data_IF_193041667637
#
_entry.id   IF_193041667637
#
_cell.length_a   1.000
_cell.length_b   1.000
_cell.length_c   1.000
_cell.angle_alpha   90.00
_cell.angle_beta   90.00
_cell.angle_gamma   90.00
#
_symmetry.space_group_name_H-M   'P 1'
#
loop_
_entity.id
_entity.type
_entity.pdbx_description
1 polymer ?
#
# COMPACT_ATOMS: atom_id res chain seq x y z
N UNK A 1 -21.42 -11.96 -5.49
CA UNK A 1 -21.24 -13.51 -6.11
C UNK A 1 -20.24 -13.27 -7.06
N UNK A 2 -19.50 -14.31 -7.45
CA UNK A 2 -18.61 -13.56 -8.98
C UNK A 2 -19.81 -14.30 -10.09
N UNK A 3 -20.05 -13.42 -11.20
CA UNK A 3 -20.75 -13.94 -12.09
C UNK A 3 -20.60 -15.28 -12.74
N UNK A 4 -19.54 -16.07 -12.70
CA UNK A 4 -19.44 -17.27 -13.08
C UNK A 4 -19.81 -18.46 -12.24
N UNK A 5 -20.35 -18.45 -11.20
CA UNK A 5 -21.56 -19.51 -10.38
C UNK A 5 -22.74 -19.66 -11.04
N UNK A 6 -22.65 -20.94 -11.05
CA UNK A 6 -24.27 -20.91 -11.65
C UNK A 6 -25.40 -20.94 -10.92
N UNK A 7 -25.50 -20.76 -9.84
CA UNK A 7 -26.03 -21.10 -8.51
C UNK A 7 -26.16 -19.49 -8.06
N UNK A 8 -27.20 -18.97 -7.89
CA UNK A 8 -27.32 -17.23 -7.89
C UNK A 8 -26.77 -17.03 -6.18
N UNK A 9 -27.12 -18.04 -5.54
CA UNK A 9 -27.15 -17.31 -3.90
C UNK A 9 -26.17 -18.57 -3.04
N UNK A 10 -25.60 -19.72 -4.14
CA UNK A 10 -24.61 -20.62 -3.27
C UNK A 10 -23.66 -19.60 -2.63
N UNK A 11 -22.70 -19.07 -3.35
CA UNK A 11 -21.62 -18.18 -2.46
C UNK A 11 -22.24 -17.20 -1.40
N UNK A 12 -23.73 -16.77 -1.39
CA UNK A 12 -24.39 -16.10 -0.17
C UNK A 12 -24.01 -17.34 0.64
N UNK A 13 -25.19 -18.58 0.35
CA UNK A 13 -25.30 -19.67 1.80
C UNK A 13 -23.45 -20.00 2.11
N UNK A 14 -22.64 -20.39 1.34
CA UNK A 14 -21.57 -20.61 1.51
C UNK A 14 -20.71 -19.30 2.37
N UNK A 15 -20.75 -18.09 2.45
CA UNK A 15 -20.68 -17.15 2.88
C UNK A 15 -21.04 -16.86 4.48
N UNK A 16 -22.23 -17.23 4.45
CA UNK A 16 -23.19 -17.51 5.80
C UNK A 16 -22.55 -18.26 6.40
N UNK A 17 -22.11 -19.61 5.85
CA UNK A 17 -22.07 -20.92 6.68
C UNK A 17 -20.39 -20.37 7.39
N UNK A 18 -19.67 -20.45 6.26
CA UNK A 18 -18.27 -20.09 7.22
C UNK A 18 -18.56 -19.22 7.87
N UNK A 19 -18.96 -17.68 7.92
CA UNK A 19 -19.04 -16.90 9.59
C UNK A 19 -19.88 -17.52 10.68
N UNK A 20 -20.86 -17.86 10.33
CA UNK A 20 -21.76 -18.35 11.66
C UNK A 20 -20.97 -19.92 11.63
N UNK A 21 -20.54 -20.54 11.00
CA UNK A 21 -19.25 -21.15 11.77
C UNK A 21 -17.83 -20.90 12.52
N UNK A 22 -17.55 -19.86 12.25
CA UNK A 22 -16.71 -19.05 12.54
C UNK A 22 -16.95 -18.62 14.17
N UNK A 23 -18.11 -17.71 14.09
CA UNK A 23 -18.61 -17.38 15.15
C UNK A 23 -19.11 -18.44 16.15
N UNK A 24 -19.81 -19.32 15.74
CA UNK A 24 -19.93 -20.27 16.81
C UNK A 24 -18.75 -20.68 17.73
N UNK A 25 -17.77 -20.94 16.64
CA UNK A 25 -16.48 -22.12 17.32
C UNK A 25 -15.75 -20.63 17.73
N UNK A 26 -15.98 -19.74 18.07
CA UNK A 26 -15.25 -18.73 18.39
C UNK A 26 -16.04 -17.36 19.70
N UNK A 27 -16.89 -18.70 20.52
CA UNK A 27 -17.77 -17.81 21.77
C UNK A 27 -18.12 -16.47 21.30
N UNK A 28 -18.91 -16.47 20.13
CA UNK A 28 -19.78 -15.43 19.65
C UNK A 28 -19.04 -13.94 18.66
N UNK A 29 -17.58 -14.30 18.60
CA UNK A 29 -16.40 -13.69 17.84
C UNK A 29 -16.45 -13.93 16.57
N UNK A 30 -16.42 -12.66 15.82
CA UNK A 30 -15.99 -13.02 14.70
C UNK A 30 -14.41 -13.09 14.20
N UNK A 31 -13.79 -13.96 13.80
CA UNK A 31 -12.29 -13.74 13.53
C UNK A 31 -12.06 -14.80 12.19
N UNK A 32 -12.79 -14.56 11.41
CA UNK A 32 -12.23 -14.69 10.24
C UNK A 32 -12.98 -14.21 8.95
N UNK A 33 -11.89 -13.63 8.08
CA UNK A 33 -12.43 -13.10 6.88
C UNK A 33 -12.35 -13.95 5.50
N UNK A 34 -13.18 -13.82 4.50
CA UNK A 34 -13.70 -14.07 3.34
C UNK A 34 -12.89 -13.01 2.43
N UNK A 35 -11.83 -13.04 1.41
CA UNK A 35 -12.11 -12.33 0.41
C UNK A 35 -12.16 -12.61 -0.98
N UNK A 36 -12.81 -11.69 -1.72
CA UNK A 36 -12.78 -12.19 -3.55
C UNK A 36 -12.87 -11.17 -4.45
N UNK A 37 -12.45 -11.69 -5.72
CA UNK A 37 -12.50 -10.76 -6.50
C UNK A 37 -13.77 -10.22 -7.59
N UNK A 38 -13.70 -8.82 -7.96
CA UNK A 38 -15.05 -8.71 -8.52
C UNK A 38 -16.29 -8.30 -8.07
N UNK A 39 -16.21 -7.81 -6.90
CA UNK A 39 -17.50 -7.46 -5.82
C UNK A 39 -18.23 -6.09 -6.22
N UNK A 40 -19.18 -6.06 -6.09
CA UNK A 40 -20.11 -5.15 -6.20
C UNK A 40 -20.29 -4.45 -4.80
N UNK A 41 -20.81 -3.44 -4.44
CA UNK A 41 -20.42 -2.55 -3.39
C UNK A 41 -21.81 -3.03 -2.33
N UNK A 42 -22.58 -3.72 -2.39
CA UNK A 42 -23.17 -4.49 -2.09
C UNK A 42 -22.82 -5.85 -1.25
N UNK A 43 -21.93 -6.42 -1.82
CA UNK A 43 -21.10 -7.80 -1.47
C UNK A 43 -19.92 -7.46 -1.06
N UNK A 44 -19.38 -5.94 -1.10
CA UNK A 44 -18.26 -5.01 -0.49
C UNK A 44 -18.68 -5.29 1.10
N UNK A 45 -19.43 -5.00 1.55
CA UNK A 45 -19.98 -5.07 2.48
C UNK A 45 -19.99 -6.38 4.09
N UNK A 46 -19.78 -7.45 3.39
CA UNK A 46 -19.89 -9.02 3.66
C UNK A 46 -18.60 -9.61 3.61
N UNK A 47 -18.10 -9.45 2.29
CA UNK A 47 -16.50 -9.62 2.06
C UNK A 47 -15.52 -8.87 1.25
N UNK A 48 -14.64 -8.48 2.19
CA UNK A 48 -13.02 -7.94 1.73
C UNK A 48 -13.14 -7.97 0.12
N UNK A 49 -12.83 -6.50 -0.58
CA UNK A 49 -12.39 -7.05 -1.72
C UNK A 49 -11.03 -7.43 -2.21
N UNK A 50 -10.59 -7.97 -3.05
CA UNK A 50 -9.30 -8.53 -2.99
C UNK A 50 -9.21 -8.10 -5.10
N UNK A 51 -8.58 -6.84 -4.89
CA UNK A 51 -7.75 -6.22 -6.26
C UNK A 51 -6.47 -7.06 -6.74
N UNK A 52 -6.58 -7.61 -7.58
CA UNK A 52 -5.19 -8.05 -8.05
C UNK A 52 -4.38 -7.14 -8.99
N UNK A 53 -3.39 -7.07 -8.59
CA UNK A 53 -1.84 -6.19 -8.83
C UNK A 53 -2.27 -4.84 -9.24
N UNK A 54 -2.96 -4.44 -8.53
CA UNK A 54 -3.15 -2.84 -8.32
C UNK A 54 -4.12 -2.26 -6.68
N UNK A 55 -4.31 -0.69 -7.20
CA UNK A 55 -5.13 -0.01 -6.22
C UNK A 55 -6.21 0.69 -6.84
N UNK A 56 -7.12 1.14 -6.02
CA UNK A 56 -8.42 2.02 -6.39
C UNK A 56 -7.37 3.49 -6.30
N UNK A 57 -7.99 4.51 -6.82
CA UNK A 57 -7.60 5.62 -6.57
C UNK A 57 -8.66 6.73 -5.73
N UNK A 58 -8.50 5.77 -4.83
CA UNK A 58 -9.22 6.99 -3.69
C UNK A 58 -8.98 6.36 -2.44
N UNK A 59 -9.21 7.00 -1.07
CA UNK A 59 -9.47 6.08 0.22
C UNK A 59 -10.80 4.91 0.22
N UNK A 60 -10.68 4.43 0.61
CA UNK A 60 -11.56 3.02 0.59
C UNK A 60 -12.33 2.80 2.15
N UNK A 61 -13.57 3.18 2.04
CA UNK A 61 -14.12 3.51 3.24
C UNK A 61 -13.92 1.75 4.24
N UNK A 62 -14.03 0.61 3.17
CA UNK A 62 -13.64 -0.45 3.87
C UNK A 62 -12.74 -0.74 3.80
N UNK A 63 -12.05 -1.78 4.64
CA UNK A 63 -10.85 -2.35 4.41
C UNK A 63 -10.72 -3.48 3.56
N UNK A 64 -9.91 -3.02 2.06
CA UNK A 64 -9.70 -3.81 1.01
C UNK A 64 -8.25 -4.59 0.94
N UNK A 65 -7.99 -5.57 0.31
CA UNK A 65 -6.44 -6.27 -0.14
C UNK A 65 -6.36 -5.62 -1.42
N UNK A 66 -5.06 -5.80 -1.54
CA UNK A 66 -4.67 -5.98 -2.76
C UNK A 66 -3.20 -7.07 -3.08
N UNK A 67 -3.44 -8.13 -4.06
CA UNK A 67 -2.29 -8.90 -4.08
C UNK A 67 -1.55 -9.11 -5.44
N UNK A 68 -0.49 -9.28 -5.20
CA UNK A 68 0.43 -8.86 -6.16
C UNK A 68 1.81 -9.92 -5.78
N UNK A 69 2.94 -10.00 -7.06
CA UNK A 69 4.08 -11.04 -6.80
C UNK A 69 5.25 -10.06 -6.90
N UNK A 70 5.87 -10.64 -6.43
CA UNK A 70 7.47 -10.24 -6.60
C UNK A 70 8.02 -10.30 -7.80
N UNK A 71 7.58 -11.54 -8.69
CA UNK A 71 8.30 -12.08 -10.13
C UNK A 71 6.96 -12.36 -10.60
N UNK A 72 6.40 -14.01 -10.34
CA UNK A 72 5.23 -14.51 -10.93
C UNK A 72 4.42 -15.16 -9.66
N UNK A 73 3.23 -15.88 -10.17
CA UNK A 73 2.90 -16.46 -8.77
C UNK A 73 2.90 -17.91 -8.65
N UNK A 74 3.74 -17.97 -9.31
CA UNK A 74 4.81 -19.19 -9.36
C UNK A 74 5.66 -19.20 -9.81
N UNK A 75 7.04 -20.11 -9.30
CA UNK A 75 8.27 -20.05 -9.84
C UNK A 75 8.79 -20.34 -10.87
N UNK A 76 9.27 -19.50 -11.64
CA UNK A 76 9.52 -19.73 -13.44
C UNK A 76 10.97 -18.99 -13.26
N UNK A 77 11.16 -20.43 -14.25
CA UNK A 77 12.93 -20.20 -14.43
C UNK A 77 13.67 -19.07 -15.25
N UNK A 78 12.24 -18.72 -16.64
CA UNK A 78 12.62 -17.61 -17.13
C UNK A 78 12.82 -16.23 -16.63
N UNK A 79 12.11 -16.32 -15.62
CA UNK A 79 11.56 -15.10 -14.87
C UNK A 79 13.37 -14.55 -14.13
N UNK A 80 13.79 -15.68 -13.45
CA UNK A 80 15.09 -16.14 -12.92
C UNK A 80 15.97 -15.35 -13.84
N UNK A 81 16.12 -16.42 -15.29
CA UNK A 81 16.99 -16.09 -15.78
C UNK A 81 16.98 -14.50 -16.01
N UNK A 82 16.34 -13.99 -17.09
CA UNK A 82 15.69 -12.77 -17.35
C UNK A 82 16.07 -11.48 -16.17
N UNK A 83 15.82 -11.64 -14.79
CA UNK A 83 15.71 -10.56 -13.65
C UNK A 83 14.51 -9.90 -14.05
N UNK A 84 12.91 -10.56 -14.21
CA UNK A 84 12.04 -10.03 -14.50
C UNK A 84 11.16 -10.09 -13.04
N UNK A 85 11.86 -9.66 -11.81
CA UNK A 85 11.20 -9.39 -10.78
C UNK A 85 11.07 -7.41 -9.88
N UNK A 86 10.06 -7.66 -9.46
CA UNK A 86 9.76 -6.41 -9.17
C UNK A 86 11.15 -6.08 -7.93
N UNK A 87 11.88 -4.45 -7.84
CA UNK A 87 12.52 -4.38 -7.42
C UNK A 87 12.25 -4.69 -5.59
N UNK A 88 13.09 -4.08 -4.61
CA UNK A 88 12.19 -4.01 -3.50
C UNK A 88 11.38 -2.67 -3.40
N UNK A 89 12.22 -1.96 -4.07
CA UNK A 89 11.91 -0.52 -4.36
C UNK A 89 10.52 -0.23 -4.95
N UNK A 90 9.90 -0.91 -5.71
CA UNK A 90 8.50 -1.40 -6.35
C UNK A 90 7.95 -1.78 -5.28
N UNK A 91 8.38 -2.47 -4.88
CA UNK A 91 7.36 -3.41 -3.54
C UNK A 91 6.92 -2.38 -2.39
N UNK A 92 7.83 -1.99 -1.98
CA UNK A 92 7.65 -0.29 -1.27
C UNK A 92 6.30 0.49 -1.58
N UNK A 93 6.55 1.34 -2.82
CA UNK A 93 5.71 1.87 -3.41
C UNK A 93 4.34 1.59 -3.40
N UNK A 94 4.12 0.48 -4.16
CA UNK A 94 3.12 -0.66 -4.11
C UNK A 94 2.55 -0.57 -2.55
N UNK A 95 3.15 -1.08 -1.77
CA UNK A 95 3.32 -1.54 -0.27
C UNK A 95 2.07 0.46 0.42
N UNK A 96 2.92 1.01 -0.06
CA UNK A 96 2.84 2.46 0.48
C UNK A 96 1.60 2.78 0.13
N UNK A 97 1.51 3.10 -1.30
CA UNK A 97 0.07 3.29 -1.76
C UNK A 97 -1.14 2.62 -1.69
N UNK A 98 -1.17 1.70 -1.02
CA UNK A 98 -2.13 0.26 -0.88
C UNK A 98 -2.40 1.03 0.66
N UNK A 99 -1.35 0.95 1.45
CA UNK A 99 -1.84 1.46 3.16
C UNK A 99 -2.62 3.17 3.17
N UNK A 100 -2.29 3.78 2.54
CA UNK A 100 -2.70 5.24 2.39
C UNK A 100 -4.01 4.91 1.87
N UNK A 101 -4.44 4.21 1.20
CA UNK A 101 -6.17 4.03 0.68
C UNK A 101 -6.91 2.70 1.38
N UNK A 102 -6.65 2.52 2.36
CA UNK A 102 -7.19 1.46 3.57
C UNK A 102 -6.99 0.08 2.98
N UNK A 103 -5.89 -0.41 2.55
CA UNK A 103 -5.79 -1.33 2.40
C UNK A 103 -4.79 -1.94 2.89
N UNK A 104 -4.72 -3.41 2.33
CA UNK A 104 -4.08 -4.49 3.15
C UNK A 104 -2.97 -5.12 1.82
N UNK A 105 -1.57 -5.24 2.17
CA UNK A 105 -0.85 -5.92 0.56
C UNK A 105 -0.84 -7.56 0.74
N UNK A 106 -0.96 -8.53 -0.21
CA UNK A 106 -0.77 -9.86 0.12
C UNK A 106 0.32 -9.89 -1.23
N UNK A 107 1.31 -10.02 -0.75
CA UNK A 107 2.76 -10.01 -1.85
C UNK A 107 2.99 -11.58 -1.61
N UNK A 108 3.23 -11.99 -3.39
CA UNK A 108 3.08 -13.63 -3.21
C UNK A 108 5.09 -13.59 -3.74
N UNK A 109 5.49 -14.51 -2.87
CA UNK A 109 7.29 -15.31 -3.53
C UNK A 109 7.18 -16.20 -3.28
N UNK A 110 7.11 -16.72 -4.74
CA UNK A 110 7.37 -18.14 -5.20
C UNK A 110 8.33 -19.04 -4.87
N UNK A 111 8.17 -19.99 -4.31
CA UNK A 111 9.62 -21.06 -4.06
C UNK A 111 9.85 -22.24 -5.22
N UNK A 112 11.12 -22.47 -5.12
CA UNK A 112 11.68 -23.82 -6.03
C UNK A 112 10.96 -24.93 -5.29
N UNK A 113 10.94 -25.78 -6.22
CA UNK A 113 10.02 -26.90 -5.96
C UNK A 113 10.66 -27.66 -4.35
N UNK A 114 12.11 -27.69 -4.31
CA UNK A 114 12.70 -28.02 -2.98
C UNK A 114 12.49 -27.09 -1.84
N UNK A 115 11.37 -26.17 -2.01
CA UNK A 115 10.58 -25.30 -1.23
C UNK A 115 11.78 -23.99 -0.70
N UNK A 116 13.02 -23.85 -1.59
CA UNK A 116 13.48 -22.53 -0.99
C UNK A 116 13.50 -21.85 -1.85
N UNK A 117 13.75 -20.00 -1.21
CA UNK A 117 13.76 -18.92 -2.16
C UNK A 117 14.89 -18.67 -3.20
N UNK A 118 15.01 -18.46 -4.41
CA UNK A 118 16.05 -18.30 -5.31
C UNK A 118 16.87 -16.98 -4.76
N UNK A 119 18.33 -16.73 -4.67
CA UNK A 119 19.00 -15.65 -4.43
C UNK A 119 18.65 -14.22 -4.70
N UNK A 120 17.92 -14.02 -5.57
CA UNK A 120 17.16 -13.08 -6.36
C UNK A 120 16.00 -12.36 -5.44
N UNK A 121 15.36 -13.42 -5.13
CA UNK A 121 14.10 -13.38 -4.29
C UNK A 121 14.01 -13.12 -3.03
N UNK A 122 15.51 -13.90 -2.67
CA UNK A 122 15.87 -13.74 -1.20
C UNK A 122 16.60 -12.52 -0.84
N UNK A 123 17.54 -11.71 -1.44
CA UNK A 123 17.86 -10.09 -2.28
C UNK A 123 16.93 -9.22 -1.26
N UNK A 124 16.18 -9.54 -2.75
CA UNK A 124 14.56 -8.56 -2.78
C UNK A 124 14.18 -8.48 -1.03
N UNK A 125 13.70 -9.30 -0.71
CA UNK A 125 12.99 -9.63 0.52
C UNK A 125 13.65 -9.07 1.71
N UNK A 126 15.17 -9.56 1.49
CA UNK A 126 16.16 -8.37 2.72
C UNK A 126 16.05 -6.84 2.79
N UNK A 127 16.48 -6.63 1.53
CA UNK A 127 16.65 -5.42 1.05
C UNK A 127 14.72 -4.56 1.67
N UNK A 128 14.11 -5.15 1.34
CA UNK A 128 12.22 -4.46 1.59
C UNK A 128 11.79 -5.04 3.28
N UNK A 129 12.85 -5.92 3.75
CA UNK A 129 12.80 -5.90 5.19
C UNK A 129 13.39 -4.79 5.82
N UNK A 130 14.49 -4.44 5.64
CA UNK A 130 15.78 -3.45 5.72
C UNK A 130 14.43 -1.99 5.95
N UNK A 131 13.70 -1.57 4.66
CA UNK A 131 12.96 -0.98 4.76
C UNK A 131 12.36 -0.48 5.59
N UNK A 132 11.54 -1.56 5.63
CA UNK A 132 9.92 -2.10 6.76
C UNK A 132 10.99 -1.91 8.35
N UNK A 133 11.82 -2.70 8.72
CA UNK A 133 12.66 -1.80 9.91
C UNK A 133 12.71 -0.33 10.33
N UNK A 134 12.89 0.02 9.34
CA UNK A 134 13.23 1.52 9.66
C UNK A 134 11.85 2.16 9.64
N UNK A 135 11.15 1.72 8.47
CA UNK A 135 10.02 2.52 8.52
C UNK A 135 8.74 1.97 8.77
N UNK A 136 8.39 0.60 9.72
CA UNK A 136 7.19 0.59 10.26
C UNK A 136 6.09 1.25 10.94
N UNK A 137 6.28 2.23 11.46
CA UNK A 137 5.79 3.10 12.21
C UNK A 137 4.65 4.30 11.40
N UNK A 138 5.47 3.57 10.32
CA UNK A 138 4.85 4.48 9.24
C UNK A 138 3.41 3.94 8.01
N UNK A 139 3.55 2.20 8.58
CA UNK A 139 2.82 1.24 8.12
C UNK A 139 2.15 0.55 8.60
N UNK A 140 2.16 0.55 10.11
CA UNK A 140 1.33 -0.44 10.74
C UNK A 140 0.71 0.32 11.76
N UNK A 141 -0.39 -0.17 12.48
CA UNK A 141 -1.37 0.31 12.77
C UNK A 141 -1.62 1.63 12.69
N UNK A 142 -1.71 2.21 10.95
CA UNK A 142 -1.51 3.47 10.36
C UNK A 142 -3.20 3.69 9.71
N UNK A 143 -3.65 4.46 10.10
CA UNK A 143 -4.91 4.59 8.96
C UNK A 143 -4.79 6.02 7.76
N UNK A 144 -5.46 6.18 6.60
CA UNK A 144 -5.34 6.97 5.75
C UNK A 144 -5.58 8.34 6.30
N UNK A 145 -4.89 9.05 6.23
CA UNK A 145 -5.20 10.60 6.51
C UNK A 145 -6.46 11.14 5.36
N UNK A 146 -6.71 12.44 5.68
CA UNK A 146 -7.47 13.25 4.75
C UNK A 146 -7.64 12.94 3.27
N UNK A 147 -6.33 12.59 3.16
CA UNK A 147 -6.00 12.54 1.11
C UNK A 147 -4.83 11.45 1.42
N UNK A 148 -5.14 10.78 0.44
CA UNK A 148 -3.93 9.67 0.39
C UNK A 148 -2.69 9.75 -0.21
N UNK A 149 -2.52 10.74 -0.86
CA UNK A 149 -0.98 11.28 -1.08
C UNK A 149 -1.27 12.50 -2.45
N UNK A 150 -0.29 13.25 -2.72
CA UNK A 150 -0.59 14.12 -3.57
C UNK A 150 0.91 13.79 -4.58
N UNK A 151 0.80 14.40 -5.50
CA UNK A 151 1.74 14.00 -6.88
C UNK A 151 0.92 13.84 -8.33
N UNK A 152 1.68 13.85 -9.29
CA UNK A 152 1.35 13.39 -10.91
C UNK A 152 0.30 12.06 -10.48
N UNK A 153 0.71 11.19 -10.24
CA UNK A 153 0.44 9.64 -10.11
C UNK A 153 -0.81 9.78 -9.31
N UNK A 154 -0.98 10.25 -7.98
CA UNK A 154 -1.71 10.44 -7.07
C UNK A 154 -2.88 11.50 -7.20
N UNK A 155 -3.00 12.46 -8.78
CA UNK A 155 -3.90 13.42 -9.11
C UNK A 155 -4.41 13.16 -10.77
N UNK A 156 -3.82 11.74 -10.92
CA UNK A 156 -4.30 11.42 -12.48
C UNK A 156 -5.11 10.18 -12.20
N UNK A 157 -6.09 10.17 -13.16
CA UNK A 157 -7.01 9.32 -13.38
C UNK A 157 -6.73 8.32 -13.53
N UNK A 158 -6.27 7.57 -12.91
CA UNK A 158 -5.48 6.85 -13.20
C UNK A 158 -6.88 5.30 -12.93
N UNK A 159 -7.07 4.55 -13.74
CA UNK A 159 -8.45 4.00 -13.95
C UNK A 159 -8.22 2.21 -13.45
N UNK A 160 -8.91 1.00 -12.92
CA UNK A 160 -9.08 0.45 -12.08
C UNK A 160 -10.21 -0.16 -12.98
N UNK A 161 -9.98 -1.60 -13.63
CA UNK A 161 -10.50 -2.54 -14.31
C UNK A 161 -11.16 -3.13 -12.93
N UNK A 162 -12.38 -4.16 -13.62
CA UNK A 162 -13.36 -4.64 -12.50
C UNK A 162 -12.26 -5.84 -11.55
N UNK A 163 -10.80 -6.00 -12.18
CA UNK A 163 -10.28 -7.04 -11.56
C UNK A 163 -8.50 -6.15 -10.41
N UNK A 164 -8.31 -4.98 -11.14
CA UNK A 164 -7.36 -4.71 -10.72
C UNK A 164 -6.19 -4.00 -12.02
N UNK A 165 -5.02 -4.59 -11.96
CA UNK A 165 -3.93 -4.66 -13.23
C UNK A 165 -3.47 -3.05 -13.49
N UNK A 166 -3.48 -1.93 -12.36
CA UNK A 166 -2.87 -1.26 -12.74
C UNK A 166 -1.34 -0.55 -12.55
N UNK A 167 -1.11 -1.66 -11.31
CA UNK A 167 0.33 -1.34 -10.60
C UNK A 167 1.34 -1.35 -11.33
N UNK A 168 1.51 -0.94 -12.41
CA UNK A 168 2.71 -0.25 -13.95
C UNK A 168 2.98 0.96 -13.83
N UNK A 169 1.83 1.22 -12.89
CA UNK A 169 1.81 3.16 -12.73
C UNK A 169 2.68 3.78 -11.64
N UNK A 170 3.04 2.74 -11.21
CA UNK A 170 3.83 3.46 -9.27
C UNK A 170 5.43 2.69 -9.53
N UNK A 171 5.84 2.07 -10.64
CA UNK A 171 7.41 2.03 -10.70
C UNK A 171 7.57 3.48 -11.29
N UNK A 172 6.89 4.40 -11.99
CA UNK A 172 7.33 5.59 -12.53
C UNK A 172 7.16 6.63 -11.62
N UNK A 173 6.93 6.29 -10.30
CA UNK A 173 7.04 6.96 -9.08
C UNK A 173 8.22 8.47 -8.69
N UNK A 174 8.10 9.35 -8.81
CA UNK A 174 8.98 10.00 -8.51
C UNK A 174 9.04 10.73 -7.36
N UNK A 175 9.87 11.83 -6.75
CA UNK A 175 10.15 12.20 -5.41
C UNK A 175 9.00 13.71 -5.39
N UNK A 176 8.21 13.43 -6.18
CA UNK A 176 6.92 14.84 -5.92
C UNK A 176 6.16 13.85 -5.84
N UNK A 177 5.86 12.51 -5.97
CA UNK A 177 4.96 11.41 -4.83
C UNK A 177 4.85 11.17 -3.61
N UNK A 178 3.88 11.52 -2.87
CA UNK A 178 3.83 11.61 -1.82
C UNK A 178 2.49 10.52 -1.13
N UNK A 179 2.87 9.49 -0.39
CA UNK A 179 1.63 9.02 -0.10
C UNK A 179 1.72 9.35 1.97
N UNK A 180 0.05 9.59 2.29
CA UNK A 180 0.06 9.92 3.91
C UNK A 180 -0.38 8.55 4.52
N UNK A 181 -0.06 8.35 5.62
CA UNK A 181 -0.63 7.79 6.81
C UNK A 181 -0.61 8.33 8.21
N UNK A 182 -1.58 7.95 8.80
CA UNK A 182 -1.45 9.10 10.01
C UNK A 182 -1.58 7.75 11.38
N UNK A 183 -1.63 8.19 12.68
CA UNK A 183 -1.39 7.49 13.84
C UNK A 183 -2.72 8.55 14.86
N UNK A 184 -2.90 8.48 16.06
CA UNK A 184 -3.04 9.38 16.76
C UNK A 184 -1.84 10.67 17.02
N UNK A 185 -0.99 10.23 16.91
CA UNK A 185 0.30 11.07 17.47
C UNK A 185 0.65 11.68 16.44
N UNK A 186 0.96 11.30 15.03
CA UNK A 186 2.23 11.70 13.80
C UNK A 186 1.11 11.66 12.58
N UNK A 187 1.24 12.17 11.83
CA UNK A 187 1.06 12.57 10.46
C UNK A 187 2.46 11.73 10.00
N UNK A 188 2.67 10.71 8.97
CA UNK A 188 3.79 10.14 7.92
C UNK A 188 3.51 10.65 6.81
N UNK A 189 4.29 11.56 5.87
CA UNK A 189 4.57 11.90 4.56
C UNK A 189 5.58 10.45 3.88
N UNK A 190 5.56 9.56 2.74
CA UNK A 190 6.53 8.76 2.80
C UNK A 190 6.57 9.23 0.53
N UNK A 191 7.66 9.78 0.61
CA UNK A 191 7.99 9.73 -0.90
C UNK A 191 8.19 8.87 -1.40
N UNK A 192 8.14 8.76 -2.51
CA UNK A 192 8.51 7.47 -3.59
C UNK A 192 9.78 7.52 -4.16
N UNK A 193 10.09 8.69 -4.23
CA UNK A 193 11.52 8.39 -4.66
C UNK A 193 12.33 9.55 -3.85
N UNK A 194 13.82 9.94 -3.55
CA UNK A 194 14.61 10.38 -3.05
C UNK A 194 14.74 11.80 -4.23
N UNK A 195 14.34 12.54 -3.44
CA UNK A 195 15.04 14.28 -4.84
C UNK A 195 16.20 14.35 -4.43
N UNK A 196 16.36 14.80 -6.07
CA UNK A 196 18.16 14.70 -6.29
C UNK A 196 19.22 16.25 -6.03
N UNK A 197 17.83 17.24 -5.98
CA UNK A 197 17.93 18.67 -5.14
C UNK A 197 17.67 18.61 -3.48
N UNK A 198 17.93 17.72 -2.69
CA UNK A 198 17.49 16.76 -1.67
C UNK A 198 16.18 18.06 -0.77
N UNK A 199 15.35 18.24 -1.15
CA UNK A 199 14.17 19.11 -1.15
C UNK A 199 13.03 17.75 -1.57
N UNK A 200 12.50 18.42 -0.22
CA UNK A 200 10.62 17.67 -0.75
C UNK A 200 9.94 18.86 0.15
N UNK A 201 8.89 19.67 -0.96
CA UNK A 201 7.95 19.97 -0.66
C UNK A 201 6.87 19.09 -0.01
N UNK A 202 5.67 19.50 0.98
CA UNK A 202 4.36 18.88 0.88
C UNK A 202 3.21 19.89 1.11
N UNK A 203 3.10 20.13 -0.31
CA UNK A 203 1.85 20.78 -0.61
C UNK A 203 0.59 20.57 0.03
N UNK A 204 0.24 19.70 0.13
CA UNK A 204 -1.03 19.40 0.98
C UNK A 204 -0.98 19.69 2.50
N UNK A 205 0.26 19.76 3.04
CA UNK A 205 0.92 20.98 4.48
C UNK A 205 0.84 22.38 4.29
N UNK A 206 0.60 22.85 3.00
CA UNK A 206 0.45 24.37 2.84
C UNK A 206 0.31 25.08 3.79
N UNK A 207 0.32 26.66 4.16
CA UNK A 207 -0.27 27.35 4.86
C UNK A 207 -1.93 27.70 4.58
N UNK A 208 -2.02 27.63 2.86
CA UNK A 208 -3.06 27.82 2.49
C UNK A 208 -3.90 27.03 2.65
N UNK A 209 -3.72 25.25 2.27
CA UNK A 209 -4.60 24.55 2.55
C UNK A 209 -4.96 24.39 4.07
N UNK A 210 -6.68 23.92 4.19
CA UNK A 210 -7.00 23.81 5.28
C UNK A 210 -7.27 21.97 5.80
N UNK A 211 -6.57 21.23 4.73
CA UNK A 211 -6.65 20.01 5.47
C UNK A 211 -5.65 19.89 7.01
N UNK A 212 -4.71 20.79 7.20
CA UNK A 212 -3.83 20.64 8.71
C UNK A 212 -3.75 22.24 9.32
N UNK A 213 -4.92 22.32 9.88
CA UNK A 213 -5.01 23.66 10.49
C UNK A 213 -3.87 23.76 11.78
N UNK A 214 -3.43 22.76 12.08
CA UNK A 214 -2.52 23.03 13.30
C UNK A 214 -1.21 23.28 13.44
N UNK A 215 -0.68 23.87 14.54
CA UNK A 215 0.80 24.12 13.96
C UNK A 215 1.88 22.64 14.23
N UNK A 216 2.95 22.30 12.91
CA UNK A 216 3.53 21.62 13.01
C UNK A 216 4.74 21.94 13.81
N UNK A 217 5.18 21.15 14.50
CA UNK A 217 5.85 21.06 15.99
C UNK A 217 7.12 20.61 15.49
N UNK A 218 7.61 20.01 14.73
CA UNK A 218 8.53 18.83 14.67
C UNK A 218 8.38 18.29 13.12
N UNK A 219 9.44 17.86 12.25
CA UNK A 219 9.59 17.06 11.39
C UNK A 219 10.85 16.29 11.93
N UNK A 220 10.32 14.61 11.16
CA UNK A 220 11.69 13.87 11.63
C UNK A 220 11.51 12.74 10.32
N UNK A 221 12.69 12.70 9.96
CA UNK A 221 13.47 11.83 9.31
C UNK A 221 13.44 10.38 9.79
N UNK A 222 12.27 8.92 9.68
CA UNK A 222 12.44 7.92 9.84
C UNK A 222 13.79 7.36 9.70
N UNK A 223 15.21 6.86 10.95
CA UNK A 223 16.16 6.35 10.79
C UNK A 223 17.08 7.63 10.85
N UNK A 224 17.10 8.42 10.44
CA UNK A 224 17.40 9.71 10.12
C UNK A 224 17.43 10.73 11.73
N UNK A 225 16.39 11.53 12.10
CA UNK A 225 16.37 11.89 13.03
C UNK A 225 15.70 13.37 12.80
N UNK A 226 15.50 14.27 13.22
CA UNK A 226 14.92 15.62 13.36
C UNK A 226 15.72 17.09 12.01
N UNK A 227 15.00 17.08 11.32
CA UNK A 227 14.95 18.20 10.28
C UNK A 227 14.29 19.31 10.29
N UNK A 228 14.89 20.29 9.48
CA UNK A 228 14.88 22.13 9.63
C UNK A 228 13.51 21.99 8.05
N UNK A 229 12.28 22.53 8.61
CA UNK A 229 11.17 23.08 7.83
C UNK A 229 11.02 24.15 7.50
N UNK A 230 10.19 24.22 7.08
CA UNK A 230 9.32 26.13 6.92
C UNK A 230 7.98 25.69 6.38
N UNK A 231 6.90 25.99 6.97
CA UNK A 231 5.88 26.04 6.55
C UNK A 231 4.98 27.23 5.56
N UNK A 232 4.80 27.35 4.24
CA UNK A 232 4.79 28.33 3.53
C UNK A 232 3.55 28.34 2.59
N UNK A 233 2.74 29.42 2.02
CA UNK A 233 2.00 29.44 1.23
C UNK A 233 1.95 28.06 0.13
N UNK A 234 3.00 27.84 -0.43
CA UNK A 234 3.05 26.78 -1.33
C UNK A 234 3.04 24.99 -0.55
N UNK A 235 3.65 25.05 0.81
CA UNK A 235 3.92 23.54 1.46
C UNK A 235 4.72 24.34 2.56
N UNK A 236 4.54 22.57 3.00
CA UNK A 236 5.58 22.11 3.74
C UNK A 236 6.99 22.08 2.77
N UNK A 237 7.91 22.85 3.19
CA UNK A 237 9.60 22.66 3.12
C UNK A 237 10.22 22.09 4.07
N UNK A 238 10.99 20.91 3.26
CA UNK A 238 11.93 20.10 4.40
C UNK A 238 13.60 20.14 3.58
N UNK A 239 14.44 20.32 4.19
CA UNK A 239 15.50 20.05 3.63
C UNK A 239 15.96 18.65 3.91
N UNK A 240 16.31 17.53 2.85
CA UNK A 240 16.78 16.20 3.68
C UNK A 240 18.13 16.23 3.74
N UNK A 241 19.07 15.29 4.38
CA UNK A 241 20.70 15.32 4.85
C UNK A 241 21.20 14.87 3.24
N UNK A 242 22.02 15.11 3.10
CA UNK A 242 23.25 14.96 1.93
C UNK A 242 23.33 13.51 1.60
N UNK A 243 23.80 12.29 2.53
CA UNK A 243 23.49 11.28 3.01
C UNK A 243 22.10 10.83 2.54
N UNK A 244 21.98 9.90 1.46
CA UNK A 244 20.57 9.17 1.48
C UNK A 244 20.99 7.71 2.57
N UNK A 245 19.40 7.59 2.69
CA UNK A 245 19.32 6.59 3.80
C UNK A 245 18.82 5.42 2.78
N UNK A 246 19.58 4.18 3.06
CA UNK A 246 19.28 2.50 2.43
C UNK A 246 17.58 2.80 2.87
#
# INVERSE_FOLDING_TARGET
>A
VAPFYPVSDAGLKIAAHFYNHNIATHKGKLEAVMLSKILDENQRKAIVWDVERGAPNQIMEQPWQSCSCIGGWHYNTAIYENNWYKSAADVVKLLVDIVSKNGNLLLSVPLRADGTFDEKEEKILNEFGEWININKEAIFDTRPWEVFGEGPIAEADIKINAQGFNEGAYSKATAQEIRFTQTKKALYATVLAWPEDGKVVIKSLSAKQKLYSGRIKKVELLGYGNLDFIRTSEGLQINLPEKKLN
#
